data_IF_161211911067
#
_entry.id   IF_161211911067
#
_cell.length_a   1.000
_cell.length_b   1.000
_cell.length_c   1.000
_cell.angle_alpha   90.00
_cell.angle_beta   90.00
_cell.angle_gamma   90.00
#
_symmetry.space_group_name_H-M   'P 1'
#
loop_
_entity.id
_entity.type
_entity.pdbx_description
1 polymer ?
#
# COMPACT_ATOMS: atom_id res chain seq x y z
N UNK A 1 -38.49 -7.13 24.94
CA UNK A 1 -39.02 -6.23 24.06
C UNK A 1 -37.00 -5.43 23.84
N UNK A 2 -36.51 -5.93 24.65
CA UNK A 2 -34.47 -5.71 24.67
C UNK A 2 -34.18 -6.31 24.06
N UNK A 3 -34.28 -8.13 24.16
CA UNK A 3 -33.72 -8.92 23.75
C UNK A 3 -33.56 -9.58 22.02
N UNK A 4 -34.61 -8.96 21.93
CA UNK A 4 -34.91 -9.15 19.62
C UNK A 4 -33.76 -7.91 19.15
N UNK A 5 -33.40 -6.91 19.95
CA UNK A 5 -32.87 -5.51 19.54
C UNK A 5 -31.43 -5.87 19.11
N UNK A 6 -31.32 -6.72 20.55
CA UNK A 6 -29.61 -7.34 19.99
C UNK A 6 -29.48 -7.84 19.40
N UNK A 7 -30.26 -8.98 18.89
CA UNK A 7 -30.16 -10.27 17.81
C UNK A 7 -30.23 -9.32 16.54
N UNK A 8 -31.29 -7.96 16.83
CA UNK A 8 -30.99 -7.52 15.16
C UNK A 8 -30.17 -6.91 15.40
N UNK A 9 -29.34 -6.21 16.30
CA UNK A 9 -28.26 -5.03 15.69
C UNK A 9 -26.88 -6.47 15.41
N UNK A 10 -26.90 -7.61 16.09
CA UNK A 10 -26.04 -8.62 15.65
C UNK A 10 -26.31 -9.17 14.00
N UNK A 11 -27.65 -9.07 13.55
CA UNK A 11 -27.69 -9.40 12.29
C UNK A 11 -27.14 -8.26 11.43
N UNK A 12 -26.75 -7.38 11.26
CA UNK A 12 -26.17 -6.10 10.78
C UNK A 12 -24.53 -7.00 10.00
N UNK A 13 -24.60 -7.27 8.61
CA UNK A 13 -23.36 -7.77 8.02
C UNK A 13 -22.57 -9.04 8.29
N UNK A 14 -23.17 -10.24 7.92
CA UNK A 14 -22.18 -11.37 8.00
C UNK A 14 -21.49 -10.79 6.58
N UNK A 15 -19.97 -10.55 6.82
CA UNK A 15 -19.38 -10.05 5.26
C UNK A 15 -19.65 -11.01 4.41
N UNK A 16 -20.12 -11.10 3.65
CA UNK A 16 -19.95 -11.15 2.17
C UNK A 16 -19.00 -11.97 1.67
N UNK A 17 -18.75 -13.02 0.92
CA UNK A 17 -17.74 -14.05 0.86
C UNK A 17 -17.41 -13.61 -0.47
N UNK A 18 -18.11 -12.03 -1.17
CA UNK A 18 -17.59 -11.29 -2.17
C UNK A 18 -16.77 -10.43 -1.50
N UNK A 19 -17.21 -10.09 -0.33
CA UNK A 19 -16.61 -8.44 0.32
C UNK A 19 -15.08 -9.17 0.89
N UNK A 20 -15.09 -9.90 1.77
CA UNK A 20 -13.47 -10.45 1.67
C UNK A 20 -12.59 -10.99 0.99
N UNK A 21 -12.78 -11.82 -0.30
CA UNK A 21 -12.35 -11.73 -1.34
C UNK A 21 -11.59 -10.31 -1.96
N UNK A 22 -12.77 -9.10 -2.00
CA UNK A 22 -12.04 -8.18 -2.70
C UNK A 22 -11.39 -7.56 -2.07
N UNK A 23 -11.49 -7.51 -0.54
CA UNK A 23 -10.31 -6.73 0.58
C UNK A 23 -8.96 -7.35 0.34
N UNK A 24 -9.05 -8.88 -0.15
CA UNK A 24 -7.47 -9.70 0.33
C UNK A 24 -6.91 -9.35 -1.61
N UNK A 25 -7.56 -9.16 -2.29
CA UNK A 25 -7.10 -8.46 -3.39
C UNK A 25 -6.76 -7.12 -3.71
N UNK A 26 -7.75 -6.18 -2.93
CA UNK A 26 -6.99 -4.60 -3.03
C UNK A 26 -6.06 -5.06 -1.99
N UNK A 27 -5.77 -5.38 -0.89
CA UNK A 27 -4.14 -5.58 -0.25
C UNK A 27 -3.54 -6.07 -0.88
N UNK A 28 -3.44 -7.08 -2.12
CA UNK A 28 -2.35 -7.62 -3.09
C UNK A 28 -2.16 -6.07 -4.04
N UNK A 29 -3.51 -5.35 -4.18
CA UNK A 29 -3.37 -4.64 -5.08
C UNK A 29 -2.46 -3.37 -4.93
N UNK A 30 -2.42 -2.50 -3.88
CA UNK A 30 -2.25 -1.74 -2.87
C UNK A 30 -0.66 -2.23 -2.44
N UNK A 31 -0.38 -3.66 -1.90
CA UNK A 31 0.98 -3.64 -1.45
C UNK A 31 2.17 -3.89 -2.67
N UNK A 32 1.75 -3.81 -4.01
CA UNK A 32 2.37 -4.24 -5.25
C UNK A 32 2.58 -2.58 -5.76
N UNK A 33 1.37 -2.21 -5.53
CA UNK A 33 1.62 -0.53 -5.92
C UNK A 33 2.57 -0.02 -5.08
N UNK A 34 2.29 0.12 -3.64
CA UNK A 34 3.43 0.53 -2.62
C UNK A 34 5.11 0.38 -3.39
N UNK A 35 4.45 -1.24 -3.47
CA UNK A 35 6.58 -1.90 -3.78
C UNK A 35 7.05 -1.21 -5.28
N UNK A 36 6.26 -1.37 -6.09
CA UNK A 36 6.60 -0.55 -7.39
C UNK A 36 6.73 0.90 -7.53
N UNK A 37 6.25 1.50 -6.79
CA UNK A 37 6.53 2.96 -6.30
C UNK A 37 8.08 3.45 -5.78
N UNK A 38 8.14 2.77 -4.76
CA UNK A 38 9.00 2.39 -3.40
C UNK A 38 10.47 1.86 -4.84
N UNK A 39 10.37 0.96 -5.13
CA UNK A 39 11.01 0.86 -6.34
C UNK A 39 11.90 1.45 -7.52
N UNK A 40 10.61 2.16 -7.52
CA UNK A 40 10.35 3.56 -8.72
C UNK A 40 11.40 4.82 -8.50
N UNK A 41 10.92 5.13 -6.90
CA UNK A 41 11.55 6.20 -6.28
C UNK A 41 13.14 6.16 -5.48
N UNK A 42 13.28 4.71 -5.56
CA UNK A 42 14.85 4.06 -4.84
C UNK A 42 15.79 4.34 -6.27
N UNK A 43 15.33 3.83 -7.46
CA UNK A 43 16.12 3.50 -8.52
C UNK A 43 16.54 4.47 -9.64
N UNK A 44 14.78 5.23 -9.43
CA UNK A 44 14.74 6.52 -10.43
C UNK A 44 14.91 7.67 -9.97
N UNK A 45 14.93 7.99 -8.67
CA UNK A 45 15.16 9.06 -8.34
C UNK A 45 15.27 10.32 -9.06
N UNK A 46 16.59 10.64 -9.65
CA UNK A 46 16.36 11.73 -10.49
C UNK A 46 15.56 11.91 -11.35
N UNK A 47 14.48 10.83 -11.76
CA UNK A 47 13.81 11.10 -13.27
C UNK A 47 12.34 11.46 -12.38
N UNK A 48 11.99 10.71 -11.10
CA UNK A 48 11.12 11.27 -10.10
C UNK A 48 11.39 12.31 -9.65
N UNK A 49 12.48 12.89 -9.12
CA UNK A 49 12.72 14.76 -8.42
C UNK A 49 12.02 15.31 -9.68
N UNK A 50 12.69 15.44 -11.12
CA UNK A 50 12.60 16.21 -12.53
C UNK A 50 11.32 15.98 -12.71
N UNK A 51 10.67 15.10 -12.86
CA UNK A 51 8.93 14.71 -13.11
C UNK A 51 8.05 15.58 -12.28
N UNK A 52 8.66 15.85 -10.80
CA UNK A 52 7.92 16.38 -9.97
C UNK A 52 8.18 17.81 -10.20
N UNK A 53 9.41 18.44 -10.60
CA UNK A 53 9.99 19.54 -10.65
C UNK A 53 9.03 20.18 -11.64
N UNK A 54 9.26 19.46 -13.00
CA UNK A 54 8.86 19.83 -14.19
C UNK A 54 6.68 20.14 -14.13
N UNK A 55 6.20 19.07 -13.46
CA UNK A 55 5.13 19.22 -13.05
C UNK A 55 4.90 20.54 -11.98
N UNK A 56 5.24 20.73 -11.35
CA UNK A 56 5.05 22.21 -9.91
C UNK A 56 5.93 23.13 -10.66
N UNK A 57 6.66 23.17 -11.22
CA UNK A 57 7.33 24.28 -11.46
C UNK A 57 7.75 24.97 -13.01
N UNK A 58 6.99 23.96 -13.99
CA UNK A 58 7.83 24.30 -15.34
C UNK A 58 9.03 23.93 -15.15
N UNK A 59 9.88 24.23 -14.61
CA UNK A 59 11.39 23.73 -15.17
C UNK A 59 11.96 22.67 -14.81
N UNK A 60 13.11 22.01 -15.38
CA UNK A 60 14.00 21.16 -15.01
C UNK A 60 15.05 21.57 -15.07
N UNK A 61 15.69 21.24 -13.43
CA UNK A 61 16.86 21.72 -12.88
C UNK A 61 17.59 20.15 -12.40
N UNK A 62 19.25 20.30 -12.22
CA UNK A 62 19.57 19.40 -11.94
C UNK A 62 19.14 18.86 -10.36
N UNK A 63 18.96 18.04 -9.89
CA UNK A 63 18.30 17.88 -8.49
C UNK A 63 20.08 17.95 -7.83
N UNK A 64 19.35 18.12 -6.53
CA UNK A 64 20.66 18.57 -5.39
C UNK A 64 20.48 17.09 -5.11
N UNK A 65 22.18 17.12 -4.33
CA UNK A 65 22.49 15.71 -3.62
C UNK A 65 21.17 15.14 -2.72
N UNK A 66 21.28 16.29 -1.90
CA UNK A 66 19.83 15.89 -0.89
C UNK A 66 18.71 15.74 -1.00
N UNK A 67 18.15 16.13 -2.28
CA UNK A 67 16.70 15.81 -2.65
C UNK A 67 16.71 14.15 -3.13
N UNK A 68 18.19 14.21 -3.83
CA UNK A 68 18.29 12.32 -4.26
C UNK A 68 17.87 11.19 -3.26
N UNK A 69 18.87 12.11 -1.96
CA UNK A 69 19.17 11.10 -0.73
C UNK A 69 17.40 11.20 0.26
N UNK A 70 16.95 12.31 -0.38
CA UNK A 70 15.31 12.29 0.67
C UNK A 70 14.16 11.33 -0.29
N UNK A 71 14.39 11.41 -1.76
CA UNK A 71 13.80 10.85 -2.64
C UNK A 71 14.19 9.05 -2.39
N UNK A 72 15.59 9.20 -2.59
CA UNK A 72 15.62 7.48 -1.68
C UNK A 72 15.40 7.01 -0.66
N UNK A 73 15.37 7.61 0.78
CA UNK A 73 14.51 7.61 1.81
C UNK A 73 13.25 7.11 1.49
N UNK A 74 12.73 8.22 0.87
CA UNK A 74 11.36 8.23 0.71
C UNK A 74 10.94 6.45 0.21
N UNK A 75 12.02 6.04 -1.15
CA UNK A 75 11.92 4.67 -1.49
C UNK A 75 11.71 3.62 -0.86
N UNK A 76 12.91 3.80 0.04
CA UNK A 76 12.97 2.53 1.33
C UNK A 76 11.68 2.19 2.12
N UNK A 77 11.19 3.34 2.45
CA UNK A 77 9.99 3.61 3.41
C UNK A 77 8.97 3.25 2.25
N UNK A 78 8.73 3.56 1.46
CA UNK A 78 7.37 3.19 0.35
C UNK A 78 7.64 1.45 0.12
N UNK A 79 8.55 0.92 0.24
CA UNK A 79 9.33 -0.25 -0.54
C UNK A 79 8.68 -1.42 1.15
N UNK A 80 9.44 -1.30 2.17
CA UNK A 80 9.15 -1.70 3.29
C UNK A 80 7.78 -1.43 3.13
N UNK A 81 6.60 -0.29 3.29
CA UNK A 81 5.22 -0.63 3.67
C UNK A 81 5.18 -1.75 2.94
N UNK A 82 5.14 -1.70 1.29
CA UNK A 82 4.78 -2.05 0.25
C UNK A 82 5.14 -3.86 0.65
N UNK A 83 5.87 -3.62 0.72
CA UNK A 83 6.72 -5.61 1.04
C UNK A 83 5.63 -6.33 2.49
N UNK A 84 5.57 -5.03 3.54
CA UNK A 84 4.56 -5.60 4.62
C UNK A 84 3.26 -5.89 4.42
N UNK A 85 2.44 -5.04 3.13
CA UNK A 85 1.47 -5.00 2.57
C UNK A 85 1.01 -6.32 2.06
N UNK A 86 2.13 -6.46 1.27
CA UNK A 86 2.06 -7.91 -0.04
C UNK A 86 2.20 -8.84 0.80
N UNK A 87 3.23 -9.16 1.89
CA UNK A 87 3.32 -9.68 2.89
C UNK A 87 1.80 -10.42 3.66
N UNK A 88 1.55 -9.42 4.63
CA UNK A 88 0.22 -9.77 5.04
C UNK A 88 -0.82 -10.01 3.93
N UNK A 89 -0.94 -9.24 2.98
CA UNK A 89 -1.86 -9.85 2.23
C UNK A 89 -1.65 -11.29 1.81
N UNK A 90 -0.73 -11.76 0.89
CA UNK A 90 -0.02 -13.48 0.86
C UNK A 90 -0.31 -14.33 2.11
N UNK A 91 0.10 -14.11 3.23
CA UNK A 91 -0.23 -14.73 4.79
C UNK A 91 -2.03 -14.86 4.86
N UNK A 92 -2.80 -13.73 4.42
CA UNK A 92 -4.25 -13.69 4.59
C UNK A 92 -4.87 -14.93 3.39
N UNK A 93 -4.09 -15.19 2.16
CA UNK A 93 -4.69 -16.02 1.66
C UNK A 93 -4.18 -17.63 2.34
N UNK A 94 -3.54 -17.71 3.15
CA UNK A 94 -2.99 -19.25 3.56
C UNK A 94 -3.16 -19.03 4.60
N UNK A 95 -3.96 -18.96 5.28
CA UNK A 95 -4.29 -19.06 6.91
C UNK A 95 -3.84 -20.30 7.67
N UNK A 96 -3.56 -21.47 6.88
CA UNK A 96 -3.06 -22.78 7.50
C UNK A 96 -1.52 -22.37 7.90
N UNK A 97 -0.80 -21.40 7.12
CA UNK A 97 0.60 -21.37 7.74
C UNK A 97 1.15 -20.82 8.69
N UNK A 98 0.03 -20.37 9.08
CA UNK A 98 0.12 -19.42 10.96
C UNK A 98 -0.69 -20.10 11.90
N UNK A 99 -0.96 -20.83 11.65
CA UNK A 99 -1.97 -21.79 12.81
C UNK A 99 -1.35 -23.30 13.18
N UNK A 100 -0.12 -23.34 13.13
CA UNK A 100 1.16 -24.09 14.07
C UNK A 100 1.61 -23.75 15.10
#
# INVERSE_FOLDING_TARGET
MLIENYNMFFLAETPSATGDTLMKILGILIGLAFLFLGLRFLFRSVRVIQGIQKAKYHQVAPPRKQEIMVARVIGVLLSLIGLYFTIAAVLSFFPTLTTQ
#
